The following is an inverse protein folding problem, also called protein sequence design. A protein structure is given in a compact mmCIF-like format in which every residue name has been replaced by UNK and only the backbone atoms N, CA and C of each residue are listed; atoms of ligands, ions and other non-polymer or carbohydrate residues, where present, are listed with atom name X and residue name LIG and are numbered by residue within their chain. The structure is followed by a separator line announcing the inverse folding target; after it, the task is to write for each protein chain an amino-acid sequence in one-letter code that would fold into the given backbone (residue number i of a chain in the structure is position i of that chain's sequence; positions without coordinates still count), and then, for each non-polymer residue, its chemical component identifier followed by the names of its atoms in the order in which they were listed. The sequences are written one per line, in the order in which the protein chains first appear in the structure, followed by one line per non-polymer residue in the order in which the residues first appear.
data_IF_777237249109
#
_entry.id   IF_777237249109
#
_cell.length_a   1.000
_cell.length_b   1.000
_cell.length_c   1.000
_cell.angle_alpha   90.00
_cell.angle_beta   90.00
_cell.angle_gamma   90.00
#
_symmetry.space_group_name_H-M   'P 1'
#
loop_
_entity.id
_entity.type
_entity.pdbx_description
1 polymer ?
#
# COMPACT_ATOMS: atom_id res chain seq x y z
N UNK A 1 -5.73 -11.62 -7.59
CA UNK A 1 -5.06 -11.20 -6.10
C UNK A 1 -5.99 -10.72 -5.30
N UNK A 2 -5.89 -11.24 -3.91
CA UNK A 2 -6.50 -10.67 -2.75
C UNK A 2 -6.28 -9.01 -2.41
N UNK A 3 -5.08 -8.73 -2.78
CA UNK A 3 -4.57 -7.46 -2.35
C UNK A 3 -5.13 -6.01 -3.61
N UNK A 4 -5.75 -6.83 -4.63
CA UNK A 4 -6.27 -5.96 -5.46
C UNK A 4 -7.33 -5.59 -4.35
N UNK A 5 -8.16 -6.44 -4.19
CA UNK A 5 -9.69 -6.40 -3.75
C UNK A 5 -9.54 -5.05 -2.34
N UNK A 6 -8.61 -5.57 -1.56
CA UNK A 6 -8.24 -4.83 -0.13
C UNK A 6 -8.14 -3.44 -0.61
N UNK A 7 -6.94 -3.30 -1.27
CA UNK A 7 -6.83 -1.76 -1.76
C UNK A 7 -7.77 -0.84 -2.21
N UNK A 8 -8.43 -1.73 -3.47
CA UNK A 8 -9.94 -1.05 -3.88
C UNK A 8 -10.74 -0.68 -2.99
N UNK A 9 -11.56 -1.71 -2.19
CA UNK A 9 -12.47 -1.63 -1.34
C UNK A 9 -12.08 -0.28 -0.15
N UNK A 10 -10.60 -0.34 0.27
CA UNK A 10 -9.62 0.90 1.25
C UNK A 10 -9.89 2.25 0.27
N UNK A 11 -9.55 2.33 -0.39
CA UNK A 11 -9.25 3.60 -1.23
C UNK A 11 -11.06 3.91 -1.71
N UNK A 12 -11.63 3.14 -1.81
CA UNK A 12 -13.22 4.07 -1.93
C UNK A 12 -13.63 4.10 -0.44
N UNK A 13 -13.38 3.58 0.49
CA UNK A 13 -14.20 4.14 1.91
C UNK A 13 -13.03 5.11 2.37
N UNK A 14 -12.12 5.21 2.40
CA UNK A 14 -11.24 6.19 2.34
C UNK A 14 -11.06 7.75 1.66
N UNK A 15 -11.77 7.41 0.20
CA UNK A 15 -12.16 8.53 -0.26
C UNK A 15 -13.40 9.28 0.15
N UNK A 16 -14.65 8.24 0.73
CA UNK A 16 -15.60 8.85 1.21
C UNK A 16 -15.52 9.49 2.61
N UNK A 17 -14.42 9.01 3.58
CA UNK A 17 -14.54 9.70 4.96
C UNK A 17 -13.63 11.09 4.47
N UNK A 18 -12.37 11.02 3.71
CA UNK A 18 -11.33 12.01 3.36
C UNK A 18 -11.92 12.80 2.18
N UNK A 19 -12.38 13.71 1.95
CA UNK A 19 -12.46 14.71 0.51
C UNK A 19 -11.23 14.80 0.07
N UNK A 20 -10.53 15.58 0.98
CA UNK A 20 -9.03 16.01 0.49
C UNK A 20 -8.09 14.75 -0.19
N UNK A 21 -8.65 13.62 -0.05
CA UNK A 21 -8.09 12.43 -0.77
C UNK A 21 -8.21 12.43 -1.98
N UNK A 22 -9.38 12.96 -2.24
CA UNK A 22 -9.75 12.89 -4.03
C UNK A 22 -8.59 13.61 -4.86
N UNK A 23 -7.85 14.58 -4.29
CA UNK A 23 -6.66 15.34 -5.19
C UNK A 23 -5.90 14.79 -5.67
N UNK A 24 -5.53 13.19 -5.00
CA UNK A 24 -4.36 12.42 -5.51
C UNK A 24 -5.37 11.58 -6.24
N UNK A 25 -4.31 11.23 -7.42
CA UNK A 25 -5.35 10.01 -8.53
C UNK A 25 -5.06 8.91 -8.70
N UNK A 26 -4.54 8.42 -7.48
CA UNK A 26 -4.24 7.27 -7.32
C UNK A 26 -3.34 7.00 -5.19
N UNK A 27 -4.03 6.29 -4.63
CA UNK A 27 -3.89 6.46 -3.53
C UNK A 27 -3.05 5.24 -3.27
N UNK A 28 -2.89 4.35 -3.66
CA UNK A 28 -1.78 3.27 -3.49
C UNK A 28 -1.09 3.09 -4.73
N UNK A 29 0.33 2.85 -4.54
CA UNK A 29 1.21 2.44 -5.69
C UNK A 29 0.73 1.02 -5.95
N UNK A 30 0.96 0.43 -7.05
CA UNK A 30 0.47 -0.66 -7.75
C UNK A 30 1.28 -1.92 -6.86
N UNK A 31 2.73 -1.61 -6.74
CA UNK A 31 3.61 -2.55 -6.08
C UNK A 31 3.14 -2.66 -4.22
N UNK A 32 3.29 -4.39 -4.03
CA UNK A 32 2.82 -4.69 -2.59
C UNK A 32 3.97 -5.21 -2.38
N UNK A 33 4.68 -5.63 -0.31
CA UNK A 33 5.14 -6.09 -0.11
C UNK A 33 4.44 -6.97 0.42
N UNK A 34 4.44 -8.48 0.21
CA UNK A 34 4.07 -9.54 1.14
C UNK A 34 5.33 -10.65 1.89
N UNK A 35 5.29 -11.15 2.67
CA UNK A 35 6.24 -11.94 3.29
C UNK A 35 5.05 -12.90 4.40
N UNK A 36 5.71 -14.25 4.59
CA UNK A 36 5.49 -14.97 5.40
C UNK A 36 5.54 -14.45 6.97
N UNK A 37 4.45 -14.75 7.45
CA UNK A 37 4.76 -14.59 9.15
C UNK A 37 6.07 -15.59 9.37
N UNK A 38 7.13 -15.05 9.97
CA UNK A 38 8.27 -16.29 10.53
C UNK A 38 9.54 -15.57 10.29
N UNK A 39 9.72 -14.56 9.22
CA UNK A 39 11.12 -14.22 9.04
C UNK A 39 11.31 -12.78 8.61
N UNK A 40 10.67 -11.65 9.10
CA UNK A 40 10.99 -10.66 8.63
C UNK A 40 11.84 -9.94 9.71
N UNK A 41 13.24 -9.54 8.69
CA UNK A 41 14.09 -8.50 9.76
C UNK A 41 13.75 -6.88 9.48
N UNK A 42 13.71 -6.20 10.25
CA UNK A 42 13.17 -4.88 10.49
C UNK A 42 14.29 -3.94 8.78
N UNK A 43 15.13 -4.79 8.63
CA UNK A 43 16.40 -4.42 7.76
C UNK A 43 15.53 -4.60 6.45
N UNK A 44 14.78 -5.96 6.18
CA UNK A 44 14.11 -6.19 5.14
C UNK A 44 12.73 -4.97 4.43
N UNK A 45 12.22 -4.32 5.25
CA UNK A 45 11.38 -3.70 5.15
C UNK A 45 12.13 -2.51 4.53
N UNK A 46 13.21 -1.72 5.66
CA UNK A 46 13.88 -0.95 4.90
C UNK A 46 14.08 -0.57 3.76
N UNK A 47 14.72 -2.04 3.32
CA UNK A 47 14.90 -2.09 2.14
C UNK A 47 13.91 -1.86 0.67
N UNK A 48 12.98 -2.58 1.14
CA UNK A 48 11.93 -2.56 0.08
C UNK A 48 11.74 -0.63 0.04
N UNK A 49 11.40 -0.24 1.16
CA UNK A 49 10.95 1.03 1.21
C UNK A 49 11.76 2.05 0.39
N UNK A 50 12.85 1.94 0.46
CA UNK A 50 13.75 2.33 -0.26
C UNK A 50 13.92 2.38 -1.92
N UNK A 51 13.79 1.10 -2.10
CA UNK A 51 13.64 0.60 -2.99
C UNK A 51 12.38 1.33 -4.19
N UNK A 52 11.43 1.68 -3.25
CA UNK A 52 9.90 2.03 -3.57
C UNK A 52 10.02 3.65 -3.94
N UNK A 53 11.30 4.58 -4.02
CA UNK A 53 11.57 6.01 -4.06
C UNK A 53 11.38 6.43 -5.30
N UNK A 54 11.92 5.31 -5.95
CA UNK A 54 11.79 6.02 -7.91
C UNK A 54 10.70 5.53 -8.43
#
# INVERSE_FOLDING_TARGET
CIMRKIKGRASHHLRKEFPELLKIPTLWTPSYFVSTAGNICTETVKKYIEQQRD
#
